data_IF_164418178374
#
_entry.id   IF_164418178374
#
_cell.length_a   1.000
_cell.length_b   1.000
_cell.length_c   1.000
_cell.angle_alpha   90.00
_cell.angle_beta   90.00
_cell.angle_gamma   90.00
#
_symmetry.space_group_name_H-M   'P 1'
#
loop_
_entity.id
_entity.type
_entity.pdbx_description
1 polymer ?
#
# COMPACT_ATOMS: atom_id res chain seq x y z
N UNK A 1 -7.01 -10.37 -9.70
CA UNK A 1 -8.48 -11.30 -9.90
C UNK A 1 -8.88 -11.01 -8.66
N UNK A 2 -10.74 -11.14 -8.95
CA UNK A 2 -11.59 -11.29 -7.92
C UNK A 2 -12.43 -12.30 -7.67
N UNK A 3 -13.04 -12.59 -6.84
CA UNK A 3 -14.32 -13.14 -6.30
C UNK A 3 -14.80 -13.37 -5.23
N UNK A 4 -16.06 -13.46 -4.96
CA UNK A 4 -17.11 -13.32 -3.79
C UNK A 4 -16.79 -14.77 -2.61
N UNK A 5 -16.03 -15.81 -3.96
CA UNK A 5 -15.54 -17.45 -3.43
C UNK A 5 -14.19 -17.18 -3.84
N UNK A 6 -13.81 -18.61 -2.65
CA UNK A 6 -12.32 -19.24 -3.45
C UNK A 6 -12.12 -19.40 -4.43
N UNK A 7 -13.45 -19.98 -5.01
CA UNK A 7 -13.26 -21.18 -6.25
C UNK A 7 -13.37 -20.38 -7.34
N UNK A 8 -14.23 -19.04 -7.15
CA UNK A 8 -14.65 -18.61 -8.14
C UNK A 8 -13.35 -17.39 -8.60
N UNK A 9 -12.41 -16.89 -7.59
CA UNK A 9 -11.40 -16.48 -7.99
C UNK A 9 -10.02 -17.02 -8.06
N UNK A 10 -10.15 -18.45 -7.86
CA UNK A 10 -9.46 -19.18 -8.27
C UNK A 10 -9.71 -19.69 -10.02
N UNK A 11 -10.78 -19.72 -9.81
CA UNK A 11 -11.25 -19.72 -12.02
C UNK A 11 -10.69 -18.55 -12.36
N UNK A 12 -10.57 -17.23 -11.87
CA UNK A 12 -10.92 -16.13 -12.53
C UNK A 12 -9.04 -16.12 -12.69
N UNK A 13 -8.14 -16.81 -11.56
CA UNK A 13 -6.53 -16.63 -11.58
C UNK A 13 -6.42 -18.14 -12.52
N UNK A 14 -6.93 -18.95 -12.29
CA UNK A 14 -6.42 -19.93 -13.58
C UNK A 14 -6.24 -19.17 -15.18
N UNK A 15 -7.73 -18.85 -15.62
CA UNK A 15 -7.91 -18.03 -16.92
C UNK A 15 -6.57 -17.02 -17.21
N UNK A 16 -6.26 -16.11 -15.93
CA UNK A 16 -4.75 -15.51 -15.92
C UNK A 16 -3.01 -16.36 -16.41
N UNK A 17 -3.37 -17.75 -16.18
CA UNK A 17 -2.00 -18.00 -15.96
C UNK A 17 -1.07 -17.61 -16.30
N UNK A 18 -1.09 -17.13 -18.22
CA UNK A 18 -0.27 -16.04 -18.56
C UNK A 18 0.82 -15.11 -18.16
N UNK A 19 -0.44 -14.31 -17.52
CA UNK A 19 0.28 -13.30 -16.57
C UNK A 19 1.33 -13.87 -15.92
N UNK A 20 1.04 -14.85 -15.05
CA UNK A 20 1.92 -15.60 -13.85
C UNK A 20 3.36 -16.11 -14.53
N UNK A 21 3.09 -16.87 -15.95
CA UNK A 21 4.14 -17.38 -16.49
C UNK A 21 5.65 -17.02 -16.47
N UNK A 22 6.00 -16.08 -16.43
CA UNK A 22 7.31 -15.61 -16.19
C UNK A 22 7.87 -15.78 -14.72
N UNK A 23 7.17 -16.00 -13.78
CA UNK A 23 7.42 -15.99 -12.69
C UNK A 23 7.78 -17.35 -12.20
N UNK A 24 7.03 -18.26 -12.95
CA UNK A 24 7.00 -20.14 -12.46
C UNK A 24 8.67 -20.44 -12.21
N UNK A 25 9.75 -20.47 -13.26
CA UNK A 25 10.18 -21.41 -13.22
C UNK A 25 11.60 -21.48 -11.99
N UNK A 26 11.94 -20.11 -11.57
CA UNK A 26 12.68 -20.28 -10.05
C UNK A 26 12.68 -18.53 -9.68
N UNK A 27 11.48 -17.73 -9.63
CA UNK A 27 11.27 -16.27 -9.09
C UNK A 27 11.21 -16.70 -7.35
N UNK A 28 12.06 -16.00 -6.68
CA UNK A 28 11.91 -15.89 -5.26
C UNK A 28 10.76 -15.20 -4.87
N UNK A 29 9.59 -15.59 -4.20
CA UNK A 29 8.41 -15.41 -3.86
C UNK A 29 8.10 -15.05 -2.48
N UNK A 30 7.05 -14.13 -2.24
CA UNK A 30 6.41 -14.27 -1.10
C UNK A 30 4.61 -14.21 -1.04
N UNK A 31 3.95 -14.91 -0.25
CA UNK A 31 2.83 -14.16 -0.50
C UNK A 31 1.90 -13.14 0.75
N UNK A 32 1.47 -12.55 1.02
CA UNK A 32 0.88 -11.56 1.76
C UNK A 32 -0.58 -11.72 2.20
N UNK A 33 -0.69 -12.40 3.21
CA UNK A 33 -2.40 -12.52 3.29
C UNK A 33 -3.52 -11.66 4.36
N UNK A 34 -3.95 -11.23 3.74
CA UNK A 34 -5.08 -9.98 4.71
C UNK A 34 -6.14 -9.65 4.46
N UNK A 35 -6.57 -9.64 6.15
CA UNK A 35 -7.93 -9.20 6.19
C UNK A 35 -8.52 -7.69 5.84
N UNK A 36 -9.51 -7.05 5.45
CA UNK A 36 -10.03 -5.78 5.45
C UNK A 36 -10.83 -5.81 7.25
N UNK A 37 -10.53 -5.11 8.24
CA UNK A 37 -10.50 -4.79 9.20
C UNK A 37 -10.51 -5.79 10.17
N UNK A 38 -9.82 -6.72 9.95
CA UNK A 38 -9.59 -8.16 11.10
C UNK A 38 -8.00 -9.12 10.56
N UNK A 39 -7.66 -9.27 11.67
CA UNK A 39 -6.34 -10.18 11.05
C UNK A 39 -6.50 -11.75 11.38
N UNK A 40 -6.00 -11.90 10.31
CA UNK A 40 -6.28 -13.97 10.01
C UNK A 40 -4.89 -14.55 10.31
N UNK A 41 -5.64 -15.00 11.46
CA UNK A 41 -4.69 -16.50 11.90
C UNK A 41 -3.64 -16.88 10.65
N UNK A 42 -2.71 -17.27 11.42
CA UNK A 42 -0.90 -18.06 10.63
C UNK A 42 -1.95 -19.09 10.21
N UNK A 43 -2.58 -20.15 10.21
CA UNK A 43 -3.25 -21.36 10.16
C UNK A 43 -3.81 -21.39 8.78
N UNK A 44 -4.97 -19.96 8.86
CA UNK A 44 -5.79 -19.68 7.60
C UNK A 44 -4.95 -19.20 6.80
N UNK A 45 -3.80 -18.10 6.60
CA UNK A 45 -2.70 -17.59 5.84
C UNK A 45 -2.58 -18.60 5.13
N UNK A 46 -1.74 -19.85 5.63
CA UNK A 46 -0.97 -20.87 5.14
C UNK A 46 -2.16 -22.11 4.00
N UNK A 47 -3.21 -22.12 5.16
CA UNK A 47 -4.57 -22.75 4.15
C UNK A 47 -4.28 -21.78 2.96
N UNK A 48 -4.77 -20.62 3.28
CA UNK A 48 -5.00 -19.66 1.90
C UNK A 48 -3.54 -20.12 0.40
N UNK A 49 -2.56 -19.95 1.00
CA UNK A 49 -1.26 -19.77 0.66
C UNK A 49 -1.48 -21.77 -0.24
N UNK A 50 -1.56 -22.07 0.70
CA UNK A 50 -1.61 -23.67 -0.31
C UNK A 50 -2.52 -24.17 -1.18
N UNK A 51 -3.92 -23.27 -1.29
CA UNK A 51 -4.76 -23.43 -2.20
C UNK A 51 -4.62 -22.68 -3.28
N UNK A 52 -3.28 -22.06 -3.30
CA UNK A 52 -2.58 -21.66 -4.60
C UNK A 52 -1.75 -22.67 -5.71
N UNK A 53 -1.50 -23.70 -4.87
CA UNK A 53 -0.66 -24.99 -5.17
C UNK A 53 -0.77 -25.31 -6.89
N UNK A 54 -1.36 -24.90 -7.52
CA UNK A 54 -1.88 -24.96 -8.90
C UNK A 54 -0.89 -24.13 -9.60
N UNK A 55 -0.76 -22.55 -9.18
CA UNK A 55 0.03 -21.85 -9.53
C UNK A 55 1.74 -22.93 -10.01
N UNK A 56 2.16 -23.60 -9.50
CA UNK A 56 3.08 -24.36 -9.87
C UNK A 56 4.66 -23.26 -9.05
N UNK A 57 4.78 -22.45 -8.87
CA UNK A 57 5.47 -21.80 -8.45
C UNK A 57 7.02 -22.42 -8.43
N UNK A 58 7.76 -22.39 -8.75
CA UNK A 58 9.31 -23.56 -8.45
C UNK A 58 9.66 -22.40 -7.92
N UNK A 59 10.16 -21.04 -7.60
CA UNK A 59 10.79 -20.32 -7.18
C UNK A 59 10.92 -20.51 -4.85
N UNK A 60 12.16 -20.36 -4.88
CA UNK A 60 12.08 -20.50 -3.15
C UNK A 60 11.06 -19.49 -2.63
N UNK A 61 11.15 -19.75 -1.36
CA UNK A 61 9.66 -18.76 -0.41
C UNK A 61 11.36 -18.21 0.47
N UNK A 62 10.88 -16.71 0.01
CA UNK A 62 11.98 -15.48 -0.01
C UNK A 62 10.92 -14.08 1.20
N UNK A 63 10.86 -15.14 2.45
CA UNK A 63 10.01 -13.44 3.23
C UNK A 63 11.13 -12.71 3.47
N UNK A 64 12.20 -12.16 3.26
CA UNK A 64 12.67 -10.90 3.51
C UNK A 64 12.92 -10.40 1.99
N UNK A 65 13.78 -11.01 1.11
CA UNK A 65 13.76 -10.23 -0.11
C UNK A 65 13.59 -11.08 -1.25
N UNK A 66 12.17 -10.92 -1.57
CA UNK A 66 11.82 -11.72 -2.80
C UNK A 66 11.46 -10.92 -4.02
N UNK A 67 11.56 -11.56 -5.25
CA UNK A 67 11.58 -10.74 -6.20
C UNK A 67 9.78 -10.34 -6.60
N UNK A 68 9.60 -11.16 -6.17
CA UNK A 68 7.78 -11.06 -6.02
C UNK A 68 7.26 -11.33 -5.22
N UNK A 69 6.14 -10.46 -4.84
CA UNK A 69 5.61 -10.65 -3.83
C UNK A 69 3.98 -10.55 -4.02
N UNK A 70 2.71 -11.68 -4.18
CA UNK A 70 1.67 -12.04 -3.78
C UNK A 70 0.82 -11.55 -3.10
N UNK A 71 -0.32 -10.98 -3.17
CA UNK A 71 -1.15 -10.33 -2.01
C UNK A 71 -2.61 -11.07 -2.21
N UNK A 72 -3.09 -11.72 -1.31
CA UNK A 72 -4.43 -11.91 -1.29
C UNK A 72 -5.10 -11.91 -0.30
N UNK A 73 -6.33 -10.74 -0.50
CA UNK A 73 -6.90 -10.12 0.57
C UNK A 73 -8.39 -10.08 0.71
N UNK A 74 -8.49 -10.73 1.95
CA UNK A 74 -10.50 -11.10 2.21
C UNK A 74 -10.99 -9.66 2.37
N UNK A 75 -12.03 -9.67 1.86
CA UNK A 75 -13.11 -8.75 2.62
C UNK A 75 -14.49 -9.10 3.33
N UNK A 76 -14.75 -8.62 4.53
CA UNK A 76 -15.73 -9.19 5.06
C UNK A 76 -16.82 -8.24 5.63
N UNK A 77 -18.03 -8.53 5.67
CA UNK A 77 -18.71 -7.61 6.33
C UNK A 77 -18.71 -6.92 7.41
N UNK A 78 -18.55 -5.87 7.42
CA UNK A 78 -18.35 -5.10 9.07
C UNK A 78 -19.17 -5.54 10.03
N UNK A 79 -19.07 -6.26 10.97
CA UNK A 79 -19.93 -6.48 12.10
C UNK A 79 -19.85 -5.53 13.08
N UNK A 80 -19.16 -4.56 13.27
CA UNK A 80 -18.57 -3.62 14.60
C UNK A 80 -19.99 -3.52 15.19
N UNK A 81 -20.95 -2.53 14.45
CA UNK A 81 -22.09 -2.33 14.70
C UNK A 81 -23.22 -3.45 15.60
N UNK A 82 -22.18 -4.53 15.78
CA UNK A 82 -23.43 -5.89 16.54
C UNK A 82 -22.92 -5.78 18.16
N UNK A 83 -24.15 -6.35 18.62
CA UNK A 83 -23.25 -6.54 19.94
C UNK A 83 -22.27 -7.22 20.46
N UNK A 84 -21.60 -7.18 21.35
CA UNK A 84 -20.48 -7.99 21.71
C UNK A 84 -20.14 -9.51 21.79
N UNK A 85 -21.27 -10.17 21.91
CA UNK A 85 -21.52 -11.30 22.12
C UNK A 85 -22.06 -12.06 20.42
N UNK A 86 -22.54 -11.09 19.65
CA UNK A 86 -22.49 -11.74 17.91
C UNK A 86 -20.84 -11.44 17.23
N UNK A 87 -20.05 -10.34 17.65
CA UNK A 87 -18.51 -10.56 17.39
C UNK A 87 -17.71 -11.75 16.93
N UNK A 88 -18.11 -12.43 17.42
CA UNK A 88 -17.24 -13.88 17.29
C UNK A 88 -17.84 -14.58 16.60
N UNK A 89 -18.84 -14.46 15.75
CA UNK A 89 -19.28 -15.23 13.95
C UNK A 89 -18.17 -14.49 13.48
N UNK A 90 -17.66 -14.94 12.21
CA UNK A 90 -17.11 -14.35 11.53
C UNK A 90 -18.11 -14.11 10.54
N UNK A 91 -17.57 -12.45 10.11
CA UNK A 91 -18.45 -11.66 9.30
C UNK A 91 -18.60 -12.54 7.81
N UNK A 92 -19.45 -12.39 6.99
CA UNK A 92 -19.89 -13.23 5.90
C UNK A 92 -19.01 -12.82 4.82
N UNK A 93 -17.96 -13.56 4.11
CA UNK A 93 -16.85 -13.27 3.13
C UNK A 93 -17.90 -12.16 1.92
N UNK A 94 -17.27 -10.99 1.92
CA UNK A 94 -17.71 -10.52 0.73
C UNK A 94 -16.90 -10.55 -0.35
N UNK A 95 -15.73 -10.56 -0.79
CA UNK A 95 -15.03 -10.35 -1.57
C UNK A 95 -13.86 -10.93 -1.53
N UNK A 96 -12.81 -11.38 -2.62
CA UNK A 96 -11.43 -12.00 -2.39
C UNK A 96 -10.37 -11.01 -3.31
N UNK A 97 -9.23 -10.21 -2.60
CA UNK A 97 -8.64 -10.01 -4.46
C UNK A 97 -7.53 -10.92 -4.19
N UNK A 98 -6.90 -10.71 -5.25
CA UNK A 98 -5.53 -11.78 -5.60
C UNK A 98 -5.00 -10.62 -6.29
N UNK A 99 -4.03 -10.37 -6.29
CA UNK A 99 -2.79 -10.13 -7.51
C UNK A 99 -1.08 -10.14 -6.90
N UNK A 100 -0.68 -9.23 -7.51
CA UNK A 100 0.73 -8.70 -7.45
C UNK A 100 1.17 -7.63 -6.71
N UNK A 101 2.04 -7.73 -5.78
CA UNK A 101 2.65 -6.06 -5.70
C UNK A 101 3.23 -5.32 -6.72
N UNK A 102 2.72 -4.19 -7.11
CA UNK A 102 3.68 -3.29 -8.13
C UNK A 102 4.50 -2.27 -7.34
N UNK A 103 3.90 -1.34 -6.72
CA UNK A 103 4.39 -0.65 -5.96
C UNK A 103 4.26 -0.34 -4.34
N UNK A 104 4.92 -0.25 -3.44
CA UNK A 104 4.86 0.05 -2.26
C UNK A 104 4.51 1.92 -1.93
N UNK A 105 3.93 2.37 -1.33
CA UNK A 105 3.88 3.53 -0.78
C UNK A 105 4.72 4.13 0.05
N UNK A 106 5.24 5.30 -0.55
CA UNK A 106 6.11 6.36 -0.04
C UNK A 106 5.82 7.02 1.10
N UNK A 107 4.50 6.98 1.23
CA UNK A 107 4.01 8.25 1.93
C UNK A 107 4.16 8.41 3.00
N UNK A 108 4.11 7.41 4.13
CA UNK A 108 4.93 7.55 5.49
C UNK A 108 6.16 7.95 5.78
N UNK A 109 7.17 7.21 4.23
CA UNK A 109 8.36 8.34 4.70
C UNK A 109 8.68 9.41 4.33
N UNK A 110 7.90 9.80 3.23
CA UNK A 110 7.67 11.20 2.96
C UNK A 110 7.34 12.35 4.33
N UNK A 111 6.09 12.08 4.87
CA UNK A 111 5.59 12.41 5.76
C UNK A 111 6.73 12.31 7.01
N UNK A 112 7.70 11.33 7.01
CA UNK A 112 8.65 11.75 8.51
C UNK A 112 9.55 12.48 7.83
N UNK A 113 10.20 12.83 6.69
CA UNK A 113 11.01 13.71 6.10
C UNK A 113 10.47 14.62 6.17
N UNK A 114 9.26 15.14 5.65
CA UNK A 114 8.99 16.50 5.59
C UNK A 114 8.49 17.21 7.13
N UNK A 115 8.80 16.62 8.08
CA UNK A 115 8.24 16.69 9.53
C UNK A 115 8.18 17.78 9.88
N UNK A 116 7.07 18.55 10.32
CA UNK A 116 6.91 20.32 10.48
C UNK A 116 8.06 20.63 11.56
N UNK A 117 8.19 19.91 12.75
CA UNK A 117 9.64 19.77 13.51
C UNK A 117 10.82 20.06 13.14
N UNK A 118 11.28 19.34 11.79
CA UNK A 118 12.99 19.27 11.25
C UNK A 118 13.32 20.13 10.07
N UNK A 119 11.82 21.46 9.99
CA UNK A 119 11.68 22.64 8.52
C UNK A 119 13.04 23.81 9.95
N UNK A 120 13.18 24.35 9.15
CA UNK A 120 14.87 25.40 9.54
C UNK A 120 13.98 26.06 10.06
N UNK A 121 12.34 26.69 9.60
CA UNK A 121 11.54 28.13 9.76
C UNK A 121 10.11 26.42 10.05
N UNK A 122 9.12 27.03 11.10
CA UNK A 122 8.28 26.72 11.16
C UNK A 122 7.38 27.50 12.39
N UNK A 123 6.22 28.07 12.12
CA UNK A 123 5.17 28.72 13.33
C UNK A 123 3.89 27.81 13.45
N UNK A 124 3.19 28.32 14.59
CA UNK A 124 2.05 27.92 15.36
C UNK A 124 1.11 27.15 13.83
N UNK A 125 0.65 28.08 12.92
CA UNK A 125 0.10 27.74 11.72
C UNK A 125 0.57 27.24 10.72
N UNK A 126 2.04 26.51 10.87
CA UNK A 126 2.30 25.62 10.06
C UNK A 126 1.85 24.26 9.65
N UNK A 127 1.56 23.86 8.36
CA UNK A 127 0.58 22.60 8.26
C UNK A 127 1.54 21.04 7.94
N UNK A 128 0.74 20.63 8.67
CA UNK A 128 1.23 19.04 8.97
C UNK A 128 1.84 18.57 7.41
N UNK A 129 3.14 18.03 7.63
CA UNK A 129 3.14 17.69 6.26
C UNK A 129 2.47 16.47 5.56
N UNK A 130 1.63 15.21 6.52
CA UNK A 130 0.63 14.69 5.69
C UNK A 130 -0.23 15.50 4.92
N UNK A 131 -1.27 16.21 5.40
CA UNK A 131 -2.08 17.18 4.95
C UNK A 131 -1.57 17.74 3.65
N UNK A 132 -0.05 18.75 3.64
CA UNK A 132 0.77 19.31 2.72
C UNK A 132 0.39 18.28 1.35
N UNK A 133 1.28 17.23 1.53
CA UNK A 133 1.06 16.26 0.84
C UNK A 133 0.23 15.91 0.09
N UNK A 134 -1.28 15.69 0.51
CA UNK A 134 -2.53 15.30 0.40
C UNK A 134 -3.14 16.29 -0.46
N UNK A 135 -2.71 17.62 0.11
CA UNK A 135 -2.88 18.19 -0.75
C UNK A 135 -2.24 18.84 -1.97
N UNK A 136 -1.11 18.67 -2.39
CA UNK A 136 0.12 18.74 -3.30
C UNK A 136 -0.38 17.42 -4.44
N UNK A 137 -1.09 16.67 -4.06
CA UNK A 137 -1.55 15.49 -4.69
C UNK A 137 -2.84 16.14 -5.38
N UNK A 138 -4.06 16.40 -4.83
CA UNK A 138 -5.22 16.94 -5.57
C UNK A 138 -4.71 17.87 -6.22
N UNK A 139 -4.36 18.53 -6.06
CA UNK A 139 -3.79 19.87 -7.52
C UNK A 139 -2.70 19.07 -8.51
N UNK A 140 -2.54 18.01 -8.32
CA UNK A 140 -1.79 17.18 -9.32
C UNK A 140 -0.52 17.96 -9.60
N UNK A 141 -0.06 18.61 -9.03
CA UNK A 141 1.30 19.08 -8.78
C UNK A 141 2.51 18.10 -8.95
N UNK A 142 3.03 18.45 -10.34
CA UNK A 142 4.14 17.54 -10.84
C UNK A 142 5.91 18.59 -10.82
N UNK A 143 6.96 17.75 -10.28
CA UNK A 143 8.07 18.53 -10.70
C UNK A 143 8.04 19.90 -11.95
N UNK A 144 8.44 20.96 -11.67
CA UNK A 144 8.27 22.18 -12.92
C UNK A 144 7.43 22.44 -13.19
N UNK A 145 6.33 22.19 -12.88
CA UNK A 145 4.65 23.14 -12.31
C UNK A 145 5.35 24.46 -11.77
N UNK A 146 4.84 25.27 -12.45
CA UNK A 146 4.85 26.62 -11.81
C UNK A 146 5.12 26.85 -10.38
N UNK A 147 4.48 26.39 -9.66
CA UNK A 147 4.80 26.36 -7.90
C UNK A 147 6.36 26.48 -7.69
N UNK A 148 7.11 25.75 -8.61
CA UNK A 148 8.55 25.96 -8.18
C UNK A 148 9.14 26.92 -8.54
N UNK A 149 8.73 27.52 -9.32
CA UNK A 149 9.37 29.06 -10.21
C UNK A 149 9.30 29.79 -8.92
N UNK A 150 8.50 30.13 -8.30
CA UNK A 150 7.91 31.12 -7.38
C UNK A 150 8.79 30.67 -6.05
N UNK A 151 10.10 29.59 -5.81
CA UNK A 151 11.16 29.66 -4.79
C UNK A 151 12.24 29.89 -5.61
N UNK A 152 12.59 29.76 -7.37
CA UNK A 152 13.37 29.93 -7.58
C UNK A 152 14.07 31.31 -7.96
N UNK A 153 13.24 32.19 -7.57
CA UNK A 153 12.84 33.78 -8.43
C UNK A 153 13.42 34.37 -7.34
N UNK A 154 13.93 34.67 -6.08
CA UNK A 154 14.57 34.87 -4.92
C UNK A 154 16.46 34.59 -4.65
N UNK A 155 16.86 35.41 -5.39
CA UNK A 155 18.46 35.69 -5.55
C UNK A 155 18.85 36.50 -3.67
N UNK A 156 18.54 35.56 -2.84
CA UNK A 156 19.64 35.99 -1.99
C UNK A 156 20.73 37.28 -2.36
N UNK A 157 20.36 38.10 -2.17
CA UNK A 157 21.77 39.33 -2.40
C UNK A 157 20.84 40.63 -2.90
N UNK A 158 21.12 41.47 -1.61
CA UNK A 158 21.98 42.84 -1.95
C UNK A 158 21.95 42.96 -0.35
N UNK A 159 23.62 43.22 0.22
CA UNK A 159 23.63 44.25 1.48
C UNK A 159 23.76 45.64 1.70
N UNK A 160 23.51 45.71 2.80
CA UNK A 160 23.65 47.34 3.09
C UNK A 160 22.92 47.93 3.63
N UNK A 161 23.16 48.01 4.98
CA UNK A 161 23.04 49.25 5.78
C UNK A 161 21.72 50.46 5.55
N UNK A 162 21.15 50.59 7.12
CA UNK A 162 21.34 51.82 8.11
C UNK A 162 20.83 52.12 9.55
N UNK A 163 21.49 52.32 10.37
CA UNK A 163 21.52 52.30 11.88
C UNK A 163 20.06 54.02 11.44
N UNK A 164 19.21 53.64 12.43
CA UNK A 164 18.50 54.48 13.25
C UNK A 164 17.65 53.96 14.24
#
# INVERSE_FOLDING_TARGET
MIGSTYEEMHEHNRKACDEWAQYVPNTPFKYIVGGYNRGISQSRQREIIESFGYMDLLGKIDMKNPDVTFGCFEEYEDNRRLDTKQRTIPGRLLQIYFGKLIAEGSARALVQKYDVKKRQYFGNTSMEAEISLLMANQTLVRPFDAMTALIADHPQGLSGKNDL
#
